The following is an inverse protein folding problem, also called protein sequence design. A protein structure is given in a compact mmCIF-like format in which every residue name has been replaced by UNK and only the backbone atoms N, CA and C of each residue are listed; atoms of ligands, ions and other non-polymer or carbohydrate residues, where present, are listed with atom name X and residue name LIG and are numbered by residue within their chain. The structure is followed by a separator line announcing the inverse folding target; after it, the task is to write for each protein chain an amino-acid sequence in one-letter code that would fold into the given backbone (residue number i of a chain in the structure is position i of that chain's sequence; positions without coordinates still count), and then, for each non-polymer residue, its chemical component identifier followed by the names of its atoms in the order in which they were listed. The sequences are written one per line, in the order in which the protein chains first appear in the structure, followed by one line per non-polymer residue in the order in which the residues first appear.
data_IF_898511931787
#
_entry.id   IF_898511931787
#
_cell.length_a   1.000
_cell.length_b   1.000
_cell.length_c   1.000
_cell.angle_alpha   90.00
_cell.angle_beta   90.00
_cell.angle_gamma   90.00
#
_symmetry.space_group_name_H-M   'P 1'
#
loop_
_entity.id
_entity.type
_entity.pdbx_description
1 polymer ?
#
# COMPACT_ATOMS: atom_id res chain seq x y z
N UNK A 1 16.82 -18.69 -1.70
CA UNK A 1 16.11 -19.63 -0.75
C UNK A 1 14.92 -18.72 -0.59
N UNK A 2 14.33 -18.71 -0.82
CA UNK A 2 12.61 -18.09 -0.50
C UNK A 2 12.04 -18.90 0.80
N UNK A 3 12.11 -18.27 2.02
CA UNK A 3 11.40 -18.32 2.96
C UNK A 3 10.24 -18.08 3.20
N UNK A 4 9.14 -18.67 2.36
CA UNK A 4 7.63 -18.89 2.86
C UNK A 4 7.38 -19.06 4.08
N UNK A 5 7.28 -18.42 5.03
CA UNK A 5 7.24 -18.55 6.58
C UNK A 5 5.44 -19.08 6.85
N UNK A 6 5.46 -20.20 7.01
CA UNK A 6 4.42 -20.69 7.36
C UNK A 6 3.61 -20.54 8.20
N UNK A 7 2.71 -20.13 8.84
CA UNK A 7 1.74 -19.59 9.76
C UNK A 7 2.20 -19.96 11.43
N UNK A 8 2.59 -21.14 11.28
CA UNK A 8 3.21 -22.00 12.74
C UNK A 8 4.23 -21.52 13.04
N UNK A 9 5.19 -21.02 12.22
CA UNK A 9 6.15 -20.66 12.68
C UNK A 9 6.14 -19.27 13.09
N UNK A 10 4.97 -18.47 13.49
CA UNK A 10 4.91 -17.11 13.81
C UNK A 10 4.56 -16.73 14.89
N UNK A 11 5.03 -17.66 16.05
CA UNK A 11 4.88 -17.04 17.14
C UNK A 11 5.01 -15.52 18.04
N UNK A 12 6.13 -15.09 17.11
CA UNK A 12 6.65 -13.89 17.75
C UNK A 12 6.64 -12.96 16.68
N UNK A 13 5.56 -13.07 15.83
CA UNK A 13 5.43 -11.99 14.58
C UNK A 13 4.24 -10.61 15.35
N UNK A 14 4.67 -9.86 15.35
CA UNK A 14 4.06 -8.42 16.03
C UNK A 14 2.70 -8.21 14.47
N UNK A 15 1.69 -8.49 14.64
CA UNK A 15 0.72 -8.49 13.72
C UNK A 15 0.21 -7.12 13.20
N UNK A 16 0.62 -6.40 14.86
CA UNK A 16 0.28 -4.70 14.80
C UNK A 16 0.73 -3.90 13.55
N UNK A 17 2.33 -4.32 12.69
CA UNK A 17 2.64 -3.65 11.74
C UNK A 17 3.24 -4.55 10.69
N UNK A 18 2.98 -4.70 10.18
CA UNK A 18 3.27 -5.87 8.78
C UNK A 18 3.66 -4.94 7.53
N UNK A 19 4.42 -5.07 6.78
CA UNK A 19 5.34 -4.76 5.31
C UNK A 19 4.65 -5.99 4.65
N UNK A 20 4.14 -5.69 3.37
CA UNK A 20 3.69 -6.38 2.54
C UNK A 20 4.44 -5.68 1.10
N UNK A 21 5.31 -6.63 0.26
CA UNK A 21 5.68 -6.41 -0.34
C UNK A 21 4.57 -7.30 -1.56
N UNK A 22 4.33 -6.69 -2.87
CA UNK A 22 3.71 -7.60 -3.58
C UNK A 22 4.29 -7.85 -5.13
N UNK A 23 4.41 -9.05 -5.04
CA UNK A 23 5.75 -9.59 -6.22
C UNK A 23 5.62 -9.03 -7.42
N UNK A 24 6.17 -8.41 -8.25
CA UNK A 24 6.06 -7.98 -9.50
C UNK A 24 5.51 -6.43 -9.80
N UNK A 25 4.78 -5.70 -8.26
CA UNK A 25 4.51 -4.47 -8.40
C UNK A 25 5.60 -3.62 -9.11
N UNK A 26 4.76 -2.36 -9.85
CA UNK A 26 5.72 -1.43 -10.72
C UNK A 26 4.46 -0.22 -9.93
N UNK A 27 5.36 1.29 -10.15
CA UNK A 27 5.12 2.56 -9.73
C UNK A 27 5.00 3.19 -11.11
N UNK A 28 3.83 2.98 -11.58
CA UNK A 28 3.44 3.75 -13.28
C UNK A 28 3.51 5.55 -12.75
N UNK A 29 3.78 6.02 -13.30
CA UNK A 29 4.09 7.76 -13.53
C UNK A 29 2.84 8.20 -14.40
N UNK A 30 1.86 9.13 -14.23
CA UNK A 30 0.83 9.53 -14.92
C UNK A 30 1.51 10.42 -16.01
N UNK A 31 1.51 10.86 -17.46
CA UNK A 31 2.34 11.92 -17.79
C UNK A 31 1.22 13.13 -17.64
N UNK A 32 0.26 13.12 -17.46
CA UNK A 32 -0.13 14.48 -17.88
C UNK A 32 -0.28 14.94 -16.59
N UNK A 33 -0.86 14.30 -15.17
CA UNK A 33 -0.52 14.82 -13.53
C UNK A 33 1.00 14.51 -12.65
N UNK A 34 1.94 14.40 -13.82
CA UNK A 34 2.80 13.54 -12.68
C UNK A 34 3.09 13.13 -11.87
N UNK A 35 1.76 12.18 -11.37
CA UNK A 35 1.47 11.66 -10.16
C UNK A 35 1.46 10.06 -10.15
N UNK A 36 1.61 9.83 -8.90
CA UNK A 36 1.93 8.26 -9.38
C UNK A 36 0.79 7.36 -8.95
N UNK A 37 0.92 5.86 -9.20
CA UNK A 37 -0.06 5.06 -8.98
C UNK A 37 0.74 3.15 -9.50
N UNK A 38 0.53 2.55 -8.31
CA UNK A 38 0.91 1.13 -8.80
C UNK A 38 -0.13 0.21 -8.13
N UNK A 39 -0.69 -0.17 -9.33
CA UNK A 39 -2.39 -1.21 -9.46
C UNK A 39 -2.14 -2.51 -8.59
N UNK A 40 -0.48 -2.88 -8.66
CA UNK A 40 -0.34 -4.38 -8.06
C UNK A 40 -0.73 -3.70 -6.63
N UNK A 41 -0.62 -3.24 -5.71
CA UNK A 41 -0.96 -2.31 -4.75
C UNK A 41 -2.30 -2.27 -4.06
N UNK A 42 -2.83 -1.38 -5.66
CA UNK A 42 -4.72 -1.37 -5.40
C UNK A 42 -5.17 -2.68 -5.32
N UNK A 43 -4.69 -3.65 -5.99
CA UNK A 43 -5.53 -4.89 -5.80
C UNK A 43 -5.31 -5.41 -5.22
N UNK A 44 -4.11 -5.60 -4.16
CA UNK A 44 -3.99 -6.14 -2.72
C UNK A 44 -4.65 -5.62 -1.81
N UNK A 45 -4.58 -4.16 -1.65
CA UNK A 45 -5.54 -3.79 -0.91
C UNK A 45 -7.11 -4.37 -0.97
N UNK A 46 -7.94 -4.14 -2.26
CA UNK A 46 -8.77 -4.63 -2.32
C UNK A 46 -8.86 -6.09 -1.77
N UNK A 47 -8.25 -7.19 -2.35
CA UNK A 47 -7.79 -8.54 -1.52
C UNK A 47 -8.27 -8.30 -0.23
N UNK A 48 -7.66 -7.24 0.79
CA UNK A 48 -7.85 -7.49 1.71
C UNK A 48 -8.83 -6.91 2.44
N UNK A 49 -9.27 -5.67 1.78
CA UNK A 49 -10.80 -5.43 2.38
C UNK A 49 -12.00 -6.82 1.93
N UNK A 50 -11.74 -7.17 1.28
CA UNK A 50 -12.54 -8.38 1.20
C UNK A 50 -12.36 -9.51 1.75
N UNK A 51 -11.16 -9.87 2.12
CA UNK A 51 -10.86 -10.88 3.05
C UNK A 51 -11.62 -10.73 4.58
N UNK A 52 -11.19 -9.11 5.02
CA UNK A 52 -11.24 -8.28 5.95
C UNK A 52 -12.70 -8.48 5.89
N UNK A 53 -13.80 -8.43 5.29
CA UNK A 53 -15.33 -8.67 5.45
C UNK A 53 -15.54 -10.05 6.19
N UNK A 54 -14.68 -10.84 4.71
CA UNK A 54 -15.37 -12.38 4.93
C UNK A 54 -15.10 -13.23 6.48
N UNK A 55 -13.71 -12.14 6.81
CA UNK A 55 -13.75 -12.68 8.52
C UNK A 55 -14.10 -11.88 9.55
N UNK A 56 -14.80 -11.35 9.27
CA UNK A 56 -15.97 -10.19 9.76
C UNK A 56 -15.18 -9.64 11.09
N UNK A 57 -14.09 -8.96 10.27
CA UNK A 57 -12.70 -8.44 10.66
C UNK A 57 -13.08 -6.68 11.51
N UNK A 58 -12.13 -5.94 11.43
CA UNK A 58 -12.38 -4.33 11.38
C UNK A 58 -13.58 -3.64 10.53
N UNK A 59 -14.40 -3.20 10.93
CA UNK A 59 -15.60 -2.21 10.08
C UNK A 59 -15.13 -1.33 9.81
N UNK A 60 -15.58 -1.17 8.57
CA UNK A 60 -15.04 -0.35 7.69
C UNK A 60 -14.58 1.15 7.92
N UNK A 61 -15.18 1.79 8.85
CA UNK A 61 -15.44 3.25 9.59
C UNK A 61 -14.28 2.82 10.71
N UNK A 62 -13.27 2.26 10.81
CA UNK A 62 -12.43 1.88 11.62
C UNK A 62 -10.83 2.16 10.91
N UNK A 63 -10.79 1.62 9.31
CA UNK A 63 -10.21 1.71 8.29
C UNK A 63 -10.04 2.44 7.36
N UNK A 64 -8.63 3.18 7.74
CA UNK A 64 -8.40 4.24 6.57
C UNK A 64 -7.42 3.78 5.40
N UNK A 65 -7.44 3.87 4.29
CA UNK A 65 -5.90 3.45 3.34
C UNK A 65 -5.90 4.80 3.32
N UNK A 66 -4.15 5.25 3.47
CA UNK A 66 -3.54 6.32 3.35
C UNK A 66 -2.75 6.23 2.04
N UNK A 67 -2.24 7.13 1.28
CA UNK A 67 -1.16 6.74 0.42
C UNK A 67 -0.77 8.27 0.01
N UNK A 68 0.47 8.22 -0.68
CA UNK A 68 0.96 9.06 -0.64
C UNK A 68 0.64 10.49 -2.19
N UNK A 69 -0.02 9.40 -3.22
CA UNK A 69 -0.34 10.13 -4.26
C UNK A 69 -1.85 10.15 -4.55
N UNK A 70 -2.14 11.38 -4.86
CA UNK A 70 -3.78 11.46 -5.59
C UNK A 70 -4.42 10.60 -6.68
N UNK A 71 -3.32 10.64 -7.72
CA UNK A 71 -3.53 9.47 -8.61
C UNK A 71 -3.76 7.81 -8.32
N UNK A 72 -3.00 7.09 -7.45
CA UNK A 72 -3.36 6.39 -6.12
C UNK A 72 -4.62 6.12 -5.74
N UNK A 73 -4.72 7.70 -5.08
CA UNK A 73 -6.33 7.46 -4.01
C UNK A 73 -7.33 7.62 -5.15
N UNK A 74 -7.34 8.13 -5.84
CA UNK A 74 -8.51 8.15 -6.87
C UNK A 74 -8.63 6.77 -8.05
N UNK A 75 -7.38 6.43 -8.03
CA UNK A 75 -7.69 4.97 -8.52
C UNK A 75 -8.48 3.98 -7.51
N UNK A 76 -7.96 4.18 -6.08
CA UNK A 76 -8.50 3.22 -4.98
C UNK A 76 -9.87 3.47 -5.09
N UNK A 77 -9.98 4.81 -4.83
CA UNK A 77 -11.60 5.10 -5.24
C UNK A 77 -12.77 4.54 -6.29
N UNK A 78 -12.11 4.13 -7.05
CA UNK A 78 -12.63 3.73 -8.67
C UNK A 78 -12.77 2.62 -8.06
N UNK A 79 -11.87 1.84 -8.00
CA UNK A 79 -11.68 0.51 -7.54
C UNK A 79 -12.81 0.06 -6.54
N UNK A 80 -13.21 0.88 -5.28
CA UNK A 80 -14.01 0.44 -4.45
C UNK A 80 -15.40 1.03 -4.75
N UNK A 81 -15.31 2.06 -5.92
CA UNK A 81 -16.78 1.84 -6.35
C UNK A 81 -17.20 0.94 -7.26
N UNK A 82 -16.51 0.44 -7.74
CA UNK A 82 -16.66 -0.76 -8.95
C UNK A 82 -17.28 -2.07 -7.71
N UNK A 83 -16.22 -2.66 -7.38
CA UNK A 83 -16.40 -3.54 -6.34
C UNK A 83 -17.93 -3.23 -5.39
N UNK A 84 -18.05 -2.04 -4.89
CA UNK A 84 -19.84 -2.20 -4.18
C UNK A 84 -20.60 -2.55 -5.58
N UNK A 85 -20.47 -1.60 -6.88
CA UNK A 85 -21.52 -2.25 -7.87
C UNK A 85 -22.19 -3.19 -8.22
N UNK A 86 -20.61 -4.42 -8.04
CA UNK A 86 -20.81 -5.73 -7.97
C UNK A 86 -21.35 -6.29 -6.61
N UNK A 87 -21.72 -5.50 -5.65
CA UNK A 87 -21.77 -6.53 -4.39
C UNK A 87 -21.16 -6.59 -3.67
N UNK A 88 -19.62 -6.86 -3.97
CA UNK A 88 -18.94 -7.35 -3.56
C UNK A 88 -18.72 -7.08 -1.80
N UNK A 89 -18.23 -5.61 -1.68
CA UNK A 89 -18.84 -5.17 -0.79
C UNK A 89 -20.14 -3.86 -0.96
N UNK A 90 -20.58 -4.01 0.60
CA UNK A 90 -21.72 -2.92 0.66
C UNK A 90 -21.18 -1.54 1.26
N UNK A 91 -22.27 -0.85 1.67
CA UNK A 91 -21.89 0.98 1.46
C UNK A 91 -21.25 1.04 2.48
N UNK A 92 -21.29 0.01 3.73
CA UNK A 92 -20.82 0.08 5.20
C UNK A 92 -20.08 -0.71 5.23
N UNK A 93 -19.36 -1.55 4.63
CA UNK A 93 -17.95 -1.70 4.13
C UNK A 93 -17.05 -1.68 3.51
N UNK A 94 -17.16 -0.10 3.12
CA UNK A 94 -16.59 0.77 2.00
C UNK A 94 -15.39 2.08 2.95
N UNK A 95 -14.12 1.22 3.35
CA UNK A 95 -13.35 2.38 4.23
C UNK A 95 -13.01 3.56 3.70
N UNK A 96 -12.59 5.06 4.31
CA UNK A 96 -11.66 5.95 3.89
C UNK A 96 -10.61 5.62 3.05
N UNK A 97 -10.56 6.28 2.24
CA UNK A 97 -9.34 6.86 1.26
C UNK A 97 -8.92 7.64 1.39
N UNK A 98 -7.47 8.10 1.68
CA UNK A 98 -6.82 9.72 2.36
C UNK A 98 -5.50 9.84 1.75
N UNK A 99 -4.37 11.11 1.28
CA UNK A 99 -3.62 11.31 0.88
C UNK A 99 -2.69 11.41 2.80
N UNK A 100 -1.82 11.38 2.72
CA UNK A 100 -0.95 11.41 3.63
C UNK A 100 -0.70 12.75 4.11
N UNK A 101 -1.12 13.95 3.72
CA UNK A 101 -1.01 15.34 4.00
C UNK A 101 -2.38 14.99 4.56
N UNK A 102 -3.41 14.67 4.19
CA UNK A 102 -5.16 14.81 4.45
C UNK A 102 -5.37 14.20 5.71
N UNK A 103 -4.13 13.61 6.14
CA UNK A 103 -4.21 12.39 7.59
C UNK A 103 -3.34 13.55 8.76
N UNK A 104 -2.85 14.47 8.99
CA UNK A 104 -2.21 14.83 9.49
C UNK A 104 -3.56 15.40 10.82
N UNK A 105 -3.16 15.36 12.12
CA UNK A 105 -4.20 15.21 13.16
C UNK A 105 -5.36 14.87 13.38
N UNK A 106 -4.85 13.48 12.06
CA UNK A 106 -6.32 12.19 12.72
C UNK A 106 -5.73 10.90 12.68
N UNK A 107 -6.19 9.89 12.77
CA UNK A 107 -5.87 8.78 13.42
C UNK A 107 -6.96 7.89 13.05
N UNK A 108 -7.06 6.32 12.69
CA UNK A 108 -7.93 5.16 12.34
C UNK A 108 -6.92 4.16 13.28
N UNK A 109 -7.69 3.28 13.73
CA UNK A 109 -7.96 2.11 14.28
C UNK A 109 -6.47 1.42 13.12
N UNK A 110 -7.21 0.71 12.12
CA UNK A 110 -6.39 0.03 11.03
C UNK A 110 -5.95 1.42 9.88
N UNK A 111 -4.74 1.01 9.18
CA UNK A 111 -3.98 1.90 8.49
C UNK A 111 -3.98 0.84 7.41
N UNK A 112 -4.15 1.02 6.12
CA UNK A 112 -3.55 0.11 4.75
C UNK A 112 -2.58 1.32 4.13
N UNK A 113 -1.66 1.68 4.81
CA UNK A 113 -0.45 2.43 3.91
C UNK A 113 0.26 2.35 2.57
N UNK A 114 -0.21 2.73 1.45
CA UNK A 114 0.40 2.68 0.41
C UNK A 114 1.28 3.35 -0.15
N UNK A 115 2.69 3.07 0.25
CA UNK A 115 4.03 4.19 -0.18
C UNK A 115 3.95 4.09 -1.88
N UNK A 116 3.38 2.77 -2.82
CA UNK A 116 3.30 3.57 -4.12
C UNK A 116 4.82 2.95 -5.07
N UNK A 117 6.01 3.33 -4.06
CA UNK A 117 6.66 2.96 -4.91
C UNK A 117 7.39 1.42 -5.48
N UNK A 118 8.25 1.43 -6.38
CA UNK A 118 8.51 -0.10 -7.08
C UNK A 118 9.97 -0.44 -6.69
N UNK A 119 10.45 0.80 -6.81
CA UNK A 119 12.19 0.53 -6.63
C UNK A 119 13.17 1.59 -6.21
N UNK A 120 14.25 1.56 -5.40
CA UNK A 120 14.94 2.76 -5.16
C UNK A 120 17.06 2.44 -6.07
N UNK A 121 16.67 2.17 -7.51
CA UNK A 121 17.55 1.85 -8.18
C UNK A 121 17.99 4.00 -8.05
N UNK A 122 17.18 4.65 -8.15
CA UNK A 122 17.66 6.43 -8.31
C UNK A 122 16.88 7.33 -7.40
N UNK A 123 17.21 8.31 -6.64
CA UNK A 123 16.25 9.07 -6.22
C UNK A 123 15.16 9.55 -6.67
N UNK A 124 14.82 9.75 -8.12
CA UNK A 124 13.57 9.84 -8.90
C UNK A 124 12.59 8.57 -8.72
N UNK A 125 12.94 7.17 -8.51
CA UNK A 125 12.23 6.45 -8.35
C UNK A 125 11.27 6.45 -7.26
N UNK A 126 12.18 6.89 -6.05
CA UNK A 126 11.54 7.24 -5.07
C UNK A 126 10.47 8.96 -4.65
N UNK A 127 10.67 9.60 -5.44
CA UNK A 127 9.78 10.50 -5.46
C UNK A 127 9.05 11.15 -4.14
N UNK A 128 7.97 11.59 -3.94
CA UNK A 128 7.91 12.03 -2.40
C UNK A 128 8.05 11.07 -1.57
N UNK A 129 8.52 9.59 -1.38
CA UNK A 129 8.57 8.88 -0.02
C UNK A 129 9.80 9.41 0.75
N UNK A 130 10.55 9.81 -0.26
CA UNK A 130 11.82 10.07 0.47
C UNK A 130 11.66 11.29 1.80
N UNK A 131 10.72 12.16 1.78
CA UNK A 131 10.09 13.07 2.69
C UNK A 131 10.21 12.56 3.74
N UNK A 132 10.55 12.25 4.96
CA UNK A 132 10.68 11.90 6.13
C UNK A 132 9.11 12.25 7.06
N UNK A 133 9.03 13.82 6.81
CA UNK A 133 7.66 14.30 7.42
C UNK A 133 6.58 13.74 7.32
N UNK A 134 6.43 13.48 5.75
CA UNK A 134 5.17 12.95 5.10
C UNK A 134 5.04 11.37 5.52
N UNK A 135 6.28 10.63 5.43
CA UNK A 135 6.18 9.32 6.73
C UNK A 135 6.33 9.31 7.71
N UNK A 136 6.44 10.07 8.83
CA UNK A 136 6.25 9.97 9.84
C UNK A 136 4.81 10.16 10.14
N UNK A 137 4.59 11.09 9.07
CA UNK A 137 2.48 11.52 9.49
C UNK A 137 2.27 10.15 8.96
N UNK A 138 2.29 9.58 8.00
CA UNK A 138 1.56 8.31 7.62
C UNK A 138 1.55 7.11 8.70
N UNK A 139 2.98 7.07 8.91
CA UNK A 139 3.38 5.96 9.85
C UNK A 139 2.70 5.92 11.38
N UNK A 140 2.27 7.41 12.29
CA UNK A 140 1.99 7.34 13.19
C UNK A 140 0.22 7.80 13.22
N UNK A 141 -0.38 7.23 12.49
CA UNK A 141 -1.87 7.23 11.75
C UNK A 141 -2.87 6.54 12.49
N UNK A 142 -2.10 4.78 12.85
CA UNK A 142 -2.83 4.14 13.60
C UNK A 142 -2.46 3.66 14.69
N UNK A 143 -3.75 3.23 15.29
CA UNK A 143 -4.17 2.94 16.68
C UNK A 143 -3.44 1.86 17.39
N UNK A 144 -4.07 0.77 16.45
CA UNK A 144 -4.32 -0.66 16.57
C UNK A 144 -3.29 -1.74 15.44
N UNK A 145 -3.60 -1.53 14.36
CA UNK A 145 -2.65 -2.06 13.00
C UNK A 145 -2.20 -1.45 12.09
N UNK A 146 -1.52 -1.90 11.55
CA UNK A 146 -0.90 -1.18 10.10
C UNK A 146 -0.50 -2.23 8.98
N UNK A 147 -0.61 -2.05 7.86
CA UNK A 147 -0.02 -2.66 7.11
C UNK A 147 0.33 -1.63 6.05
N UNK A 148 1.91 -1.88 5.50
CA UNK A 148 3.01 -1.07 4.55
C UNK A 148 2.66 -2.05 3.61
N UNK A 149 2.23 -1.19 2.36
CA UNK A 149 3.10 -1.55 1.24
C UNK A 149 4.45 -1.24 0.32
N UNK A 150 5.03 -1.76 0.14
CA UNK A 150 6.29 -2.12 0.44
C UNK A 150 7.49 -2.81 -0.43
N UNK A 151 7.90 -2.62 -1.72
CA UNK A 151 8.38 -3.63 -2.30
C UNK A 151 9.42 -3.92 -1.82
N UNK A 152 10.19 -5.51 -1.39
CA UNK A 152 10.97 -6.27 -0.81
C UNK A 152 12.41 -5.34 -1.60
N UNK A 153 12.26 -4.78 -3.22
CA UNK A 153 13.75 -4.56 -3.89
C UNK A 153 13.50 -3.05 -2.91
N UNK A 154 12.89 -1.97 -2.30
CA UNK A 154 13.46 -0.56 -1.50
C UNK A 154 14.04 -1.24 -0.45
N UNK A 155 15.27 -0.63 -0.36
CA UNK A 155 16.33 -0.46 0.74
C UNK A 155 17.45 -1.92 -0.02
N UNK A 156 17.31 -2.25 -1.68
CA UNK A 156 18.52 -3.21 -1.85
C UNK A 156 19.19 -2.31 -3.22
N UNK A 157 18.40 -1.19 -4.00
CA UNK A 157 19.11 -0.71 -4.60
C UNK A 157 20.30 0.11 -4.15
N UNK A 158 20.69 1.17 -5.70
CA UNK A 158 22.20 1.82 -5.50
C UNK A 158 22.00 2.83 -4.35
N UNK A 159 20.93 3.50 -4.34
CA UNK A 159 20.64 4.79 -3.34
C UNK A 159 20.50 4.27 -2.29
N UNK A 160 20.26 2.69 -1.89
CA UNK A 160 20.59 1.99 -0.25
C UNK A 160 21.94 1.43 0.00
N UNK A 161 22.39 1.32 -1.00
CA UNK A 161 23.98 1.12 -0.70
C UNK A 161 25.13 2.31 -0.69
N UNK A 162 24.79 3.03 -1.30
CA UNK A 162 26.30 3.99 -1.74
C UNK A 162 26.04 5.25 -1.05
N UNK A 163 26.26 5.33 0.00
CA UNK A 163 26.48 7.17 0.57
C UNK A 163 27.31 7.58 -0.54
N UNK A 164 26.56 8.53 -1.56
CA UNK A 164 27.38 9.87 -2.35
C UNK A 164 28.13 10.47 -1.66
N UNK A 165 29.23 10.13 -1.35
CA UNK A 165 30.26 10.99 -0.62
C UNK A 165 30.03 12.63 -0.94
N UNK A 166 29.42 13.38 -0.40
CA UNK A 166 29.43 14.68 -0.66
C UNK A 166 30.06 15.76 0.40
N UNK A 167 30.96 16.48 0.30
CA UNK A 167 31.23 17.29 1.62
C UNK A 167 31.00 18.58 0.99
N UNK A 168 30.90 19.44 2.54
CA UNK A 168 30.63 20.19 2.57
C UNK A 168 31.87 21.41 2.07
N UNK A 169 31.16 23.02 2.35
CA UNK A 169 32.01 23.83 1.91
C UNK A 169 33.37 24.23 3.44
N UNK A 170 33.06 23.25 3.92
CA UNK A 170 34.58 23.44 5.15
C UNK A 170 35.17 21.51 4.44
N UNK A 171 35.05 21.31 3.42
CA UNK A 171 35.62 20.29 2.92
C UNK A 171 35.02 18.45 4.62
N UNK A 172 34.52 18.76 4.84
CA UNK A 172 33.87 17.63 6.15
C UNK A 172 33.05 16.89 5.28
N UNK A 173 32.74 15.36 5.20
CA UNK A 173 32.64 14.64 4.50
C UNK A 173 30.81 14.55 5.24
N UNK A 174 29.81 14.79 4.55
CA UNK A 174 28.61 14.80 4.69
C UNK A 174 28.54 12.97 4.45
N UNK A 175 27.91 12.42 5.69
CA UNK A 175 27.48 11.18 5.16
C UNK A 175 26.18 11.51 4.87
N UNK A 176 25.59 10.92 3.86
CA UNK A 176 24.49 10.76 2.55
C UNK A 176 23.99 10.09 4.15
N UNK A 177 22.30 10.28 4.50
CA UNK A 177 21.46 9.50 5.23
C UNK A 177 21.20 8.40 4.23
N UNK A 178 20.55 7.45 4.60
CA UNK A 178 20.00 6.32 3.52
C UNK A 178 18.45 6.93 3.49
N UNK A 179 18.02 7.29 2.35
CA UNK A 179 16.68 7.42 1.80
C UNK A 179 15.60 6.82 3.07
N UNK A 180 14.40 7.27 3.44
CA UNK A 180 14.31 6.86 4.63
C UNK A 180 13.02 5.65 4.72
N UNK A 181 12.35 5.57 3.11
CA UNK A 181 11.93 3.61 2.85
C UNK A 181 12.88 2.78 2.82
N UNK A 182 13.95 3.22 2.53
CA UNK A 182 15.11 1.62 1.97
C UNK A 182 15.54 1.38 3.33
N UNK A 183 15.81 3.07 4.90
CA UNK A 183 15.95 2.75 6.30
C UNK A 183 14.84 1.88 6.90
N UNK A 184 13.26 2.51 6.44
CA UNK A 184 12.22 1.95 6.97
C UNK A 184 12.37 0.17 6.77
N UNK A 185 12.29 -0.14 5.37
CA UNK A 185 12.50 -1.58 5.04
C UNK A 185 13.52 -2.77 5.62
N UNK A 186 14.63 -1.98 5.93
CA UNK A 186 15.81 -2.48 6.12
C UNK A 186 15.88 -2.89 7.97
N UNK A 187 14.62 -2.16 8.65
CA UNK A 187 14.44 -2.23 9.97
C UNK A 187 12.96 -3.17 9.38
N UNK A 188 12.38 -3.09 9.27
CA UNK A 188 11.07 -3.98 9.07
C UNK A 188 11.98 -5.75 8.63
N UNK A 189 13.06 -5.68 7.71
CA UNK A 189 13.57 -7.43 7.35
C UNK A 189 14.42 -7.62 8.87
N UNK A 190 14.71 -7.11 9.53
CA UNK A 190 15.32 -7.28 10.71
C UNK A 190 14.41 -7.79 11.77
N UNK A 191 13.17 -7.19 11.66
CA UNK A 191 11.77 -7.67 12.51
C UNK A 191 11.43 -8.18 11.72
N UNK A 192 11.47 -8.93 10.93
CA UNK A 192 10.91 -10.32 10.70
C UNK A 192 9.18 -10.21 10.42
N UNK A 193 9.20 -8.62 9.87
CA UNK A 193 7.65 -8.12 9.44
C UNK A 193 7.24 -8.13 8.17
N UNK A 194 8.32 -8.81 7.54
CA UNK A 194 7.75 -8.48 5.82
C UNK A 194 7.31 -9.49 5.47
N UNK A 195 6.33 -9.29 4.45
CA UNK A 195 5.82 -10.48 3.68
C UNK A 195 5.75 -10.44 2.58
N UNK A 196 6.26 -11.34 1.54
CA UNK A 196 6.20 -11.70 0.19
C UNK A 196 4.54 -12.26 -0.34
N UNK A 197 3.91 -11.33 -1.27
CA UNK A 197 2.68 -11.96 -1.74
C UNK A 197 2.28 -11.90 -3.22
N UNK A 198 1.86 -12.79 -3.69
CA UNK A 198 1.59 -12.44 -5.04
C UNK A 198 0.30 -11.71 -5.40
N UNK A 199 1.01 -11.56 -6.51
CA UNK A 199 -0.18 -9.96 -7.07
C UNK A 199 -1.69 -10.58 -7.87
N UNK A 200 -2.86 -10.23 -6.84
CA UNK A 200 -3.93 -10.82 -7.52
C UNK A 200 -4.10 -10.15 -8.89
N UNK A 201 -5.04 -11.32 -9.58
CA UNK A 201 -5.79 -10.56 -10.84
C UNK A 201 -6.18 -9.85 -10.60
N UNK A 202 -6.87 -8.36 -11.74
CA UNK A 202 -8.26 -7.97 -11.93
C UNK A 202 -9.03 -9.01 -11.75
N UNK A 203 -9.26 -10.25 -12.28
CA UNK A 203 -10.73 -10.71 -12.58
C UNK A 203 -10.73 -11.98 -11.11
N UNK A 204 -9.49 -12.09 -10.62
CA UNK A 204 -9.59 -12.48 -9.21
C UNK A 204 -10.66 -11.72 -8.22
N UNK A 205 -10.36 -10.39 -8.09
CA UNK A 205 -11.05 -9.61 -6.84
C UNK A 205 -12.31 -8.49 -7.61
N UNK A 206 -12.43 -8.50 -8.96
CA UNK A 206 -13.35 -7.85 -9.58
C UNK A 206 -13.57 -9.02 -10.83
N UNK A 207 -14.28 -9.65 -10.36
CA UNK A 207 -15.25 -10.63 -11.38
C UNK A 207 -15.91 -9.96 -12.64
N UNK A 208 -15.87 -10.14 -13.69
CA UNK A 208 -16.70 -9.28 -14.71
C UNK A 208 -17.81 -9.68 -14.53
N UNK A 209 -18.52 -8.54 -15.22
CA UNK A 209 -20.17 -8.18 -14.59
C UNK A 209 -21.10 -9.41 -15.17
N UNK A 210 -21.55 -9.93 -14.29
CA UNK A 210 -22.55 -11.08 -14.65
C UNK A 210 -23.40 -10.40 -15.67
N UNK A 211 -24.16 -11.16 -16.56
CA UNK A 211 -24.50 -10.19 -18.08
C UNK A 211 -25.99 -9.78 -17.07
N UNK A 212 -26.53 -8.78 -17.69
CA UNK A 212 -27.49 -7.95 -16.72
C UNK A 212 -28.48 -8.85 -16.40
N UNK A 213 -29.07 -9.46 -15.90
CA UNK A 213 -30.55 -10.29 -15.10
C UNK A 213 -31.70 -10.03 -16.24
N UNK A 214 -31.97 -10.87 -17.51
CA UNK A 214 -33.43 -10.38 -18.08
C UNK A 214 -34.16 -9.70 -17.26
N UNK A 215 -34.76 -9.05 -17.05
CA UNK A 215 -35.82 -8.25 -16.60
C UNK A 215 -37.29 -9.50 -17.39
N UNK A 216 -37.34 -10.93 -16.84
CA UNK A 216 -38.52 -11.56 -17.45
C UNK A 216 -39.58 -10.54 -17.45
N UNK A 217 -40.09 -9.68 -18.18
CA UNK A 217 -41.28 -9.08 -18.70
C UNK A 217 -42.16 -10.17 -18.32
N UNK A 218 -42.76 -10.39 -17.24
CA UNK A 218 -44.35 -11.74 -17.52
C UNK A 218 -45.38 -11.11 -18.12
N UNK A 219 -45.37 -10.26 -18.81
CA UNK A 219 -46.86 -9.69 -20.09
C UNK A 219 -47.82 -10.94 -19.62
N UNK A 220 -48.50 -10.61 -18.20
CA UNK A 220 -49.70 -11.41 -18.03
C UNK A 220 -50.73 -10.39 -18.67
N UNK A 221 -51.69 -10.93 -20.06
CA UNK A 221 -52.61 -10.29 -20.47
C UNK A 221 -53.67 -12.06 -20.42
#
# INVERSE_FOLDING_TARGET
MREVYSLEERENIDLGNIVVSVEGSSCIVDDASKSRHNDAHRLHILRLLIANKKHSGYPASDITIVTLYQAQAARIRHSLFRIKQYGLLDKTSIPKVATTDSMQGKESKVILYDRVISSANNLYDMGFTVDEHRATVGLTRMTEAMVNLLPESVGTGQEAVSPRGQYDYLEERINSKMPYPCEFRSWAQSKRIVLTVQCPSEEDIIPAPQEPMQIVMTSNI
#
